data_IF_724410848168
#
_entry.id   IF_724410848168
#
_cell.length_a   1.000
_cell.length_b   1.000
_cell.length_c   1.000
_cell.angle_alpha   90.00
_cell.angle_beta   90.00
_cell.angle_gamma   90.00
#
_symmetry.space_group_name_H-M   'P 1'
#
loop_
_entity.id
_entity.type
_entity.pdbx_description
1 polymer ?
#
# COMPACT_ATOMS: atom_id res chain seq x y z
N UNK A 1 -2.74 3.06 -16.88
CA UNK A 1 -3.21 3.18 -15.65
C UNK A 1 -2.42 1.71 -14.70
N UNK A 2 -3.20 0.55 -15.25
CA UNK A 2 -2.09 -0.44 -14.05
C UNK A 2 -1.05 -0.88 -14.93
N UNK A 3 -0.64 -0.96 -16.15
CA UNK A 3 0.95 -0.74 -15.94
C UNK A 3 1.94 0.05 -15.40
N UNK A 4 1.28 1.73 -15.59
CA UNK A 4 2.27 2.32 -15.00
C UNK A 4 2.36 1.82 -13.18
N UNK A 5 1.28 1.79 -12.80
CA UNK A 5 1.60 1.41 -11.59
C UNK A 5 2.16 -0.09 -11.07
N UNK A 6 2.34 -1.19 -11.60
CA UNK A 6 3.35 -1.98 -12.04
C UNK A 6 4.57 -1.53 -12.10
N UNK A 7 5.25 -0.52 -13.02
CA UNK A 7 6.56 -0.29 -13.50
C UNK A 7 6.59 0.87 -11.89
N UNK A 8 6.12 1.42 -11.41
CA UNK A 8 6.19 1.82 -10.09
C UNK A 8 6.86 0.97 -9.52
N UNK A 9 5.62 0.06 -9.19
CA UNK A 9 6.33 -1.07 -7.67
C UNK A 9 7.33 -1.62 -8.31
N UNK A 10 7.89 -1.93 -9.42
CA UNK A 10 9.30 -2.61 -9.61
C UNK A 10 10.38 -2.03 -9.25
N UNK A 11 9.85 -0.83 -9.54
CA UNK A 11 10.80 0.65 -9.26
C UNK A 11 11.54 0.74 -8.05
N UNK A 12 10.35 0.62 -7.57
CA UNK A 12 10.35 0.69 -5.82
C UNK A 12 11.41 -0.42 -5.41
N UNK A 13 10.86 -1.62 -5.64
CA UNK A 13 11.19 -2.68 -4.63
C UNK A 13 12.90 -2.80 -5.49
N UNK A 14 13.27 -2.23 -6.60
CA UNK A 14 14.06 -2.59 -7.42
C UNK A 14 15.41 -1.75 -6.72
N UNK A 15 14.89 -0.06 -6.01
CA UNK A 15 16.15 0.51 -5.59
C UNK A 15 15.91 0.15 -4.10
N UNK A 16 15.25 -0.34 -3.35
CA UNK A 16 14.48 0.00 -2.00
C UNK A 16 15.13 -1.64 -1.42
N UNK A 17 15.16 -2.83 -1.54
CA UNK A 17 15.12 -4.43 -1.42
C UNK A 17 16.58 -4.34 -1.79
N UNK A 18 17.44 -4.27 -2.72
CA UNK A 18 18.64 -4.55 -3.24
C UNK A 18 19.60 -3.42 -2.26
N UNK A 19 19.02 -2.64 -1.65
CA UNK A 19 20.08 -1.30 -0.54
C UNK A 19 19.87 -2.42 0.45
N UNK A 20 18.53 -2.78 1.19
CA UNK A 20 17.83 -3.39 2.72
C UNK A 20 19.05 -4.56 2.45
N UNK A 21 18.76 -5.76 1.80
CA UNK A 21 20.21 -6.53 1.39
C UNK A 21 20.95 -7.00 1.49
N UNK A 22 22.10 -5.31 0.92
CA UNK A 22 23.02 -5.27 0.85
C UNK A 22 23.75 -4.84 2.47
N UNK A 23 22.90 -4.59 2.96
CA UNK A 23 23.14 -3.53 4.32
C UNK A 23 23.12 -4.57 5.44
N UNK A 24 21.97 -5.44 5.13
CA UNK A 24 21.81 -6.52 6.54
C UNK A 24 20.80 -6.14 7.08
N UNK A 25 20.14 -5.32 6.82
CA UNK A 25 18.87 -4.95 7.29
C UNK A 25 17.69 -5.52 7.05
N UNK A 26 17.68 -6.61 7.70
CA UNK A 26 16.46 -8.02 7.46
C UNK A 26 15.07 -6.98 8.59
N UNK A 27 15.47 -6.18 9.41
CA UNK A 27 14.08 -5.98 9.82
C UNK A 27 13.85 -4.69 9.35
N UNK A 28 14.57 -3.79 8.60
CA UNK A 28 13.92 -2.46 7.83
C UNK A 28 13.42 -3.05 6.73
N UNK A 29 14.21 -4.40 6.00
CA UNK A 29 12.87 -4.97 4.70
C UNK A 29 11.78 -5.61 5.09
N UNK A 30 11.45 -6.29 6.18
CA UNK A 30 10.45 -6.85 6.73
C UNK A 30 9.19 -5.59 7.17
N UNK A 31 9.47 -4.42 7.74
CA UNK A 31 9.10 -3.10 7.97
C UNK A 31 8.89 -2.61 6.77
N UNK A 32 9.12 -2.44 5.47
CA UNK A 32 9.11 -2.10 4.14
C UNK A 32 8.59 -3.11 3.93
N UNK A 33 8.38 -4.21 3.58
CA UNK A 33 7.44 -5.57 2.95
C UNK A 33 5.81 -4.85 3.76
N UNK A 34 5.75 -4.83 5.56
CA UNK A 34 4.66 -5.08 5.68
C UNK A 34 3.69 -3.69 5.53
N UNK A 35 4.40 -2.44 4.95
CA UNK A 35 3.82 -1.34 5.04
C UNK A 35 3.31 -1.53 3.18
N UNK A 36 4.52 -1.99 2.41
CA UNK A 36 4.53 -2.06 1.33
C UNK A 36 3.36 -2.50 0.04
N UNK A 37 2.86 -3.68 0.89
CA UNK A 37 2.18 -5.12 0.39
C UNK A 37 0.40 -4.50 0.56
N UNK A 38 0.57 -3.78 1.51
CA UNK A 38 -0.92 -3.28 1.90
C UNK A 38 -0.93 -2.22 1.05
N UNK A 39 -0.22 -1.26 0.80
CA UNK A 39 -0.28 -0.26 -0.54
C UNK A 39 -0.10 -0.43 -1.43
N UNK A 40 0.15 -1.94 -2.28
CA UNK A 40 0.06 -2.39 -3.40
C UNK A 40 -1.32 -3.09 -3.43
N UNK A 41 -1.91 -3.84 -2.17
CA UNK A 41 -2.87 -4.26 -2.33
C UNK A 41 -4.40 -3.22 -2.61
N UNK A 42 -4.34 -2.50 -1.56
CA UNK A 42 -5.10 -1.38 -1.60
C UNK A 42 -5.20 -0.83 -3.06
N UNK A 43 -4.19 0.03 -3.83
CA UNK A 43 -4.21 0.34 -4.89
C UNK A 43 -4.38 -0.25 -6.05
N UNK A 44 -4.87 -1.57 -6.15
CA UNK A 44 -5.04 -2.53 -7.22
C UNK A 44 -6.82 -2.54 -6.87
N UNK A 45 -6.83 -2.98 -5.33
CA UNK A 45 -8.54 -3.08 -5.08
C UNK A 45 -9.00 -1.87 -5.36
N UNK A 46 -8.28 -0.73 -5.29
CA UNK A 46 -9.04 0.55 -5.44
C UNK A 46 -9.53 0.34 -7.52
N UNK A 47 -7.80 0.36 -8.38
CA UNK A 47 -8.32 0.18 -9.27
C UNK A 47 -9.03 -0.93 -10.09
N UNK A 48 -9.37 -1.98 -9.52
CA UNK A 48 -10.05 -2.99 -9.88
C UNK A 48 -11.48 -2.42 -9.49
N UNK A 49 -12.12 -1.95 -8.49
CA UNK A 49 -13.62 -1.56 -7.93
C UNK A 49 -13.59 -2.36 -7.22
N UNK A 50 -12.65 -3.28 -6.49
CA UNK A 50 -12.72 -4.13 -5.26
C UNK A 50 -13.31 -3.25 -3.91
N UNK A 51 -15.26 -3.83 -3.51
CA UNK A 51 -15.34 -3.12 -2.07
C UNK A 51 -14.57 -3.48 -0.83
N UNK A 52 -13.82 -2.35 -0.68
CA UNK A 52 -12.58 -2.35 0.65
C UNK A 52 -13.96 -2.08 1.66
N UNK A 53 -14.04 -2.76 2.96
CA UNK A 53 -14.58 -2.05 3.75
C UNK A 53 -13.99 -0.79 4.51
N UNK A 54 -14.37 0.41 4.46
CA UNK A 54 -13.89 1.99 5.09
C UNK A 54 -14.02 0.97 5.97
N UNK A 55 -12.77 1.51 6.80
CA UNK A 55 -13.02 1.54 8.72
C UNK A 55 -13.20 2.91 9.36
N UNK A 56 -13.57 4.05 8.82
CA UNK A 56 -13.87 5.03 8.94
C UNK A 56 -15.86 5.20 8.49
N UNK A 57 -16.02 4.27 8.28
CA UNK A 57 -17.62 4.12 7.87
C UNK A 57 -18.48 4.38 8.53
N UNK A 58 -18.20 3.76 10.21
CA UNK A 58 -18.98 4.40 11.56
C UNK A 58 -18.53 6.00 11.71
N UNK A 59 -17.43 6.42 11.69
CA UNK A 59 -17.03 7.73 11.65
C UNK A 59 -17.86 8.90 11.12
N UNK A 60 -17.84 8.09 9.39
CA UNK A 60 -18.41 8.98 8.59
C UNK A 60 -19.80 9.54 9.11
N UNK A 61 -20.60 7.91 8.96
CA UNK A 61 -21.87 8.20 9.63
C UNK A 61 -22.30 8.92 10.59
N UNK A 62 -21.39 8.88 11.32
CA UNK A 62 -21.69 9.98 13.35
C UNK A 62 -21.85 11.42 12.86
N UNK A 63 -20.44 11.54 11.84
CA UNK A 63 -20.50 13.20 11.31
C UNK A 63 -21.22 13.39 10.39
N UNK A 64 -21.68 12.62 9.65
CA UNK A 64 -23.33 13.14 8.14
C UNK A 64 -24.31 13.60 8.79
N UNK A 65 -24.37 13.19 10.24
CA UNK A 65 -25.61 13.86 11.10
C UNK A 65 -25.71 15.09 11.13
N UNK A 66 -24.41 15.80 11.58
CA UNK A 66 -24.02 16.86 11.62
C UNK A 66 -23.68 18.01 11.34
N UNK A 67 -24.19 17.84 9.72
CA UNK A 67 -24.13 18.74 8.31
C UNK A 67 -25.10 19.03 8.03
#
# INVERSE_FOLDING_TARGET
>A
MLLLLIIIYLAIIALEVPILMREGRGKELLVFTLFFLPGVYLSLAQYFGWSIPNPLSGLISLTSQWV
#
